data_IF_359658774523
#
_entry.id   IF_359658774523
#
_cell.length_a   1.000
_cell.length_b   1.000
_cell.length_c   1.000
_cell.angle_alpha   90.00
_cell.angle_beta   90.00
_cell.angle_gamma   90.00
#
_symmetry.space_group_name_H-M   'P 1'
#
loop_
_entity.id
_entity.type
_entity.pdbx_description
1 polymer ?
#
# COMPACT_ATOMS: atom_id res chain seq x y z
N UNK A 1 -42.26 -7.67 12.41
CA UNK A 1 -40.61 -7.43 12.72
C UNK A 1 -39.78 -8.80 12.56
N UNK A 2 -40.40 -10.22 12.87
CA UNK A 2 -39.55 -11.38 13.17
C UNK A 2 -39.40 -12.02 11.94
N UNK A 3 -39.95 -11.49 10.35
CA UNK A 3 -39.46 -12.27 9.14
C UNK A 3 -38.18 -12.10 8.90
N UNK A 4 -38.01 -11.03 8.99
CA UNK A 4 -36.67 -10.15 8.29
C UNK A 4 -35.38 -11.13 9.40
N UNK A 5 -35.37 -11.93 10.49
CA UNK A 5 -34.42 -12.47 10.80
C UNK A 5 -34.33 -14.03 11.03
N UNK A 6 -35.69 -14.13 10.49
CA UNK A 6 -35.68 -16.13 9.81
C UNK A 6 -34.82 -16.34 8.32
N UNK A 7 -35.23 -14.83 7.59
CA UNK A 7 -34.32 -14.96 6.39
C UNK A 7 -32.94 -14.69 5.81
N UNK A 8 -32.34 -14.03 7.51
CA UNK A 8 -30.98 -13.66 7.76
C UNK A 8 -30.54 -15.21 8.20
N UNK A 9 -30.90 -15.42 8.81
CA UNK A 9 -30.45 -16.70 9.47
C UNK A 9 -30.37 -18.18 8.42
N UNK A 10 -31.27 -18.31 7.44
CA UNK A 10 -31.77 -18.89 6.42
C UNK A 10 -30.13 -18.78 5.54
N UNK A 11 -30.24 -17.75 5.49
CA UNK A 11 -29.04 -17.47 4.47
C UNK A 11 -27.41 -17.79 5.24
N UNK A 12 -27.29 -17.32 6.61
CA UNK A 12 -25.93 -17.89 7.57
C UNK A 12 -26.08 -19.23 6.98
N UNK A 13 -27.19 -20.34 7.39
CA UNK A 13 -26.89 -21.99 7.31
C UNK A 13 -26.39 -22.16 5.98
N UNK A 14 -27.02 -21.47 4.60
CA UNK A 14 -26.83 -21.76 3.66
C UNK A 14 -25.17 -21.24 2.93
N UNK A 15 -24.58 -20.42 3.43
CA UNK A 15 -23.06 -19.95 3.44
C UNK A 15 -22.91 -21.34 4.34
N UNK A 16 -22.87 -21.33 5.44
CA UNK A 16 -21.81 -22.57 6.19
C UNK A 16 -21.98 -23.84 5.21
N UNK A 17 -23.37 -24.57 4.90
CA UNK A 17 -23.00 -25.25 3.90
C UNK A 17 -22.65 -25.68 2.87
N UNK A 18 -22.11 -24.58 2.10
CA UNK A 18 -21.49 -24.24 0.61
C UNK A 18 -19.80 -24.10 1.13
N UNK A 19 -19.48 -24.02 2.22
CA UNK A 19 -18.12 -23.97 3.12
C UNK A 19 -17.54 -25.57 3.29
N UNK A 20 -18.74 -26.46 3.46
CA UNK A 20 -18.73 -27.83 3.76
C UNK A 20 -18.28 -28.50 2.51
N UNK A 21 -18.23 -28.71 1.54
CA UNK A 21 -18.85 -29.36 0.57
C UNK A 21 -17.19 -28.93 -0.70
N UNK A 22 -16.27 -27.73 -0.52
CA UNK A 22 -14.89 -27.27 -1.02
C UNK A 22 -13.91 -28.09 -0.76
N UNK A 23 -13.60 -29.08 -0.04
CA UNK A 23 -12.57 -29.72 0.88
C UNK A 23 -12.58 -31.15 0.80
N UNK A 24 -13.21 -31.96 -0.18
CA UNK A 24 -13.28 -33.47 -0.44
C UNK A 24 -13.63 -33.18 -2.05
N UNK A 25 -11.91 -33.23 -2.51
CA UNK A 25 -11.06 -34.10 -3.63
C UNK A 25 -9.49 -33.22 -4.22
N UNK A 26 -8.29 -33.16 -2.97
CA UNK A 26 -6.97 -33.35 -3.89
C UNK A 26 -6.93 -34.07 -4.87
N UNK A 27 -7.07 -35.35 -5.86
CA UNK A 27 -6.67 -36.33 -5.85
C UNK A 27 -7.14 -36.47 -7.77
N UNK A 28 -7.84 -35.39 -8.28
CA UNK A 28 -8.06 -35.64 -9.76
C UNK A 28 -7.61 -34.33 -10.81
N UNK A 29 -7.16 -33.89 -10.70
CA UNK A 29 -6.46 -33.22 -11.75
C UNK A 29 -4.54 -33.18 -11.84
N UNK A 30 -4.44 -34.45 -11.85
CA UNK A 30 -3.23 -34.95 -12.33
C UNK A 30 -2.49 -35.90 -13.24
N UNK A 31 -3.65 -36.28 -14.27
CA UNK A 31 -3.55 -36.77 -15.22
C UNK A 31 -3.74 -36.39 -16.86
N UNK A 32 -2.98 -36.53 -17.67
CA UNK A 32 -2.52 -36.38 -19.17
C UNK A 32 -2.84 -34.91 -19.22
N UNK A 33 -1.76 -33.64 -19.15
CA UNK A 33 -0.98 -32.78 -20.17
C UNK A 33 -0.01 -33.51 -21.14
N UNK A 34 0.08 -33.47 -22.46
CA UNK A 34 1.07 -33.72 -22.88
C UNK A 34 2.30 -32.96 -23.47
N UNK A 35 3.19 -33.80 -23.29
CA UNK A 35 4.37 -33.09 -23.10
C UNK A 35 4.47 -32.66 -24.37
N UNK A 36 4.48 -30.83 -24.47
CA UNK A 36 5.35 -29.86 -25.72
C UNK A 36 6.90 -29.98 -25.28
N UNK A 37 7.22 -30.78 -26.35
CA UNK A 37 8.28 -30.72 -27.02
C UNK A 37 9.31 -29.12 -26.69
N UNK A 38 10.21 -29.08 -26.60
CA UNK A 38 10.97 -27.82 -27.13
C UNK A 38 11.07 -27.41 -27.95
N UNK A 39 10.88 -26.69 -29.02
CA UNK A 39 10.70 -26.47 -30.07
C UNK A 39 11.63 -24.95 -29.75
N UNK A 40 13.50 -24.83 -30.04
CA UNK A 40 14.21 -24.18 -30.14
C UNK A 40 13.84 -22.87 -31.02
N UNK A 41 13.02 -21.80 -30.00
CA UNK A 41 13.06 -20.22 -30.46
C UNK A 41 14.04 -19.76 -30.60
N UNK A 42 14.86 -19.65 -32.06
CA UNK A 42 15.34 -19.26 -32.81
C UNK A 42 15.73 -17.41 -32.25
N UNK A 43 16.25 -17.00 -31.54
CA UNK A 43 16.39 -15.59 -31.08
C UNK A 43 16.36 -14.56 -32.31
N UNK A 44 14.75 -14.09 -32.52
CA UNK A 44 15.04 -12.87 -33.33
C UNK A 44 15.45 -11.59 -32.19
N UNK A 45 16.41 -11.51 -32.31
CA UNK A 45 17.14 -10.03 -32.51
C UNK A 45 16.45 -8.59 -32.31
N UNK A 46 15.98 -8.28 -31.16
CA UNK A 46 14.78 -7.21 -30.92
C UNK A 46 16.00 -6.18 -31.16
N UNK A 47 15.01 -5.35 -31.54
CA UNK A 47 16.03 -4.12 -31.68
C UNK A 47 16.17 -3.11 -30.47
N UNK A 48 17.76 -3.29 -30.38
CA UNK A 48 18.09 -2.04 -29.18
C UNK A 48 17.38 -1.11 -29.23
N UNK A 49 16.39 -0.94 -28.73
CA UNK A 49 16.14 0.49 -28.25
C UNK A 49 16.83 1.38 -27.65
N UNK A 50 17.36 2.39 -27.94
CA UNK A 50 18.47 3.10 -26.96
C UNK A 50 18.17 3.25 -25.52
N UNK A 51 18.76 2.75 -24.98
CA UNK A 51 18.82 3.12 -23.31
C UNK A 51 18.79 4.45 -23.02
N UNK A 52 18.39 5.07 -22.95
CA UNK A 52 18.19 6.54 -22.33
C UNK A 52 18.67 6.34 -20.78
N UNK A 53 20.18 6.20 -20.65
CA UNK A 53 20.58 6.32 -19.18
C UNK A 53 19.83 7.65 -18.41
N UNK A 54 18.79 7.38 -18.33
CA UNK A 54 18.15 9.34 -17.55
C UNK A 54 18.50 8.52 -16.32
N UNK A 55 19.03 9.77 -15.35
CA UNK A 55 19.75 9.46 -14.34
C UNK A 55 18.41 9.08 -13.22
N UNK A 56 18.22 8.16 -12.88
CA UNK A 56 17.54 7.37 -12.07
C UNK A 56 17.18 8.42 -10.47
N UNK A 57 17.67 9.91 -10.18
CA UNK A 57 17.61 10.05 -9.07
C UNK A 57 16.22 11.10 -9.15
N UNK A 58 15.73 11.30 -10.16
CA UNK A 58 14.50 12.27 -10.10
C UNK A 58 13.55 11.63 -9.49
N UNK A 59 13.50 12.27 -8.09
CA UNK A 59 12.07 12.55 -7.56
C UNK A 59 11.01 12.62 -8.42
N UNK A 60 9.45 12.54 -8.13
CA UNK A 60 8.85 12.22 -9.05
C UNK A 60 8.03 13.81 -8.35
N UNK A 61 8.15 14.32 -9.29
CA UNK A 61 7.29 15.65 -9.56
C UNK A 61 5.58 15.80 -8.42
N UNK A 62 5.28 14.84 -8.52
CA UNK A 62 4.16 14.48 -7.94
C UNK A 62 4.46 13.34 -6.34
N UNK A 63 3.67 14.23 -5.47
CA UNK A 63 4.01 13.81 -3.83
C UNK A 63 2.83 13.49 -3.41
N UNK A 64 2.45 12.57 -2.98
CA UNK A 64 1.06 12.11 -2.20
C UNK A 64 1.66 11.80 -0.52
N UNK A 65 1.08 12.19 0.49
CA UNK A 65 1.52 12.33 1.40
C UNK A 65 0.05 11.79 2.38
N UNK A 66 0.66 10.44 2.87
CA UNK A 66 -0.67 10.26 3.62
C UNK A 66 -0.36 10.44 5.82
N UNK A 67 -1.40 11.83 6.18
CA UNK A 67 -0.93 12.16 7.60
C UNK A 67 -2.05 11.41 8.49
N UNK A 68 -1.37 10.55 9.66
CA UNK A 68 -1.88 9.90 10.45
C UNK A 68 -2.83 8.58 9.97
N UNK A 69 -3.47 7.68 10.93
CA UNK A 69 -3.99 7.14 10.43
C UNK A 69 -4.81 6.52 9.38
N UNK A 70 -5.39 7.23 9.01
CA UNK A 70 -6.18 7.62 7.96
C UNK A 70 -5.98 8.01 6.83
N UNK A 71 -4.45 8.73 6.62
CA UNK A 71 -3.76 9.43 5.68
C UNK A 71 -2.95 8.10 5.50
N UNK A 72 -2.55 7.55 5.99
CA UNK A 72 -1.33 6.21 6.21
C UNK A 72 -2.09 5.17 5.41
N UNK A 73 -3.62 4.81 5.80
CA UNK A 73 -4.18 4.09 5.01
C UNK A 73 -4.53 3.95 3.83
N UNK A 74 -4.79 5.09 3.09
CA UNK A 74 -5.03 5.42 2.22
C UNK A 74 -3.90 5.22 1.30
N UNK A 75 -2.45 5.59 1.60
CA UNK A 75 -1.31 6.06 0.81
C UNK A 75 -0.71 4.42 0.91
N UNK A 76 -1.29 3.66 1.86
CA UNK A 76 -0.74 2.36 1.91
C UNK A 76 -1.55 1.34 0.65
N UNK A 77 -2.69 1.94 0.67
CA UNK A 77 -3.66 1.03 -0.50
C UNK A 77 -3.31 1.41 -1.79
N UNK A 78 -3.05 3.14 -2.08
CA UNK A 78 -2.47 3.37 -3.43
C UNK A 78 -0.85 2.67 -3.98
N UNK A 79 -0.15 2.47 -2.75
CA UNK A 79 1.04 2.13 -3.10
C UNK A 79 0.56 0.63 -3.40
N UNK A 80 -0.38 -0.07 -2.54
CA UNK A 80 -0.27 -1.48 -3.17
C UNK A 80 -0.74 -1.88 -4.49
N UNK A 81 -1.84 -0.96 -4.78
CA UNK A 81 -2.09 -0.70 -6.16
C UNK A 81 -1.23 -0.32 -7.34
N UNK A 82 0.36 -0.12 -7.17
CA UNK A 82 0.88 -0.32 -7.64
C UNK A 82 1.30 1.30 -8.85
N UNK A 83 0.67 1.90 -8.18
CA UNK A 83 0.14 3.81 -8.84
C UNK A 83 1.76 4.30 -9.47
N UNK A 84 2.18 4.36 -10.61
CA UNK A 84 3.51 5.00 -10.77
C UNK A 84 4.06 6.21 -11.02
N UNK A 85 5.02 6.83 -11.14
CA UNK A 85 5.19 8.42 -11.14
C UNK A 85 4.83 9.00 -10.43
N UNK A 86 4.39 8.88 -9.35
CA UNK A 86 4.29 9.30 -7.85
C UNK A 86 5.01 8.77 -6.55
N UNK A 87 5.75 9.44 -6.18
CA UNK A 87 6.02 9.38 -4.33
C UNK A 87 5.29 9.33 -3.48
N UNK A 88 5.05 8.07 -2.65
CA UNK A 88 4.76 7.76 -1.34
C UNK A 88 5.35 8.38 -0.31
N UNK A 89 4.53 9.13 0.36
CA UNK A 89 5.59 9.67 1.65
C UNK A 89 4.28 9.34 2.61
N UNK A 90 4.32 8.31 4.07
CA UNK A 90 3.78 8.72 5.21
C UNK A 90 3.89 9.16 6.52
N UNK A 91 3.58 10.14 6.92
CA UNK A 91 3.69 10.26 8.19
C UNK A 91 2.63 10.62 9.77
N UNK A 92 3.37 9.98 10.54
CA UNK A 92 2.35 9.75 11.51
C UNK A 92 3.05 10.24 13.38
N UNK A 93 2.82 10.60 14.18
CA UNK A 93 3.01 10.37 15.40
C UNK A 93 3.12 8.97 15.82
N UNK A 94 2.34 8.17 15.74
CA UNK A 94 2.45 6.49 15.67
C UNK A 94 3.80 6.33 15.06
N UNK A 95 4.28 5.40 15.60
CA UNK A 95 6.06 4.19 15.45
C UNK A 95 5.59 3.38 14.89
N UNK A 96 4.47 2.55 15.33
CA UNK A 96 4.02 1.27 15.37
C UNK A 96 3.69 1.02 13.74
N UNK A 97 2.29 2.52 13.66
CA UNK A 97 1.72 2.29 12.39
C UNK A 97 2.69 2.75 10.91
N UNK A 98 3.85 3.35 11.28
CA UNK A 98 4.82 3.55 10.65
C UNK A 98 5.75 2.15 9.78
N UNK A 99 6.09 1.37 11.02
CA UNK A 99 6.83 0.34 10.86
C UNK A 99 5.51 -0.96 10.21
N UNK A 100 4.57 -0.74 10.21
CA UNK A 100 3.88 -1.74 9.50
C UNK A 100 3.59 -1.59 7.92
N UNK A 101 3.74 -0.20 7.90
CA UNK A 101 3.59 0.23 6.06
C UNK A 101 4.29 0.15 5.65
N UNK A 102 4.21 -0.60 3.96
CA UNK A 102 4.64 -0.88 3.03
C UNK A 102 5.59 0.39 2.34
N UNK A 103 4.92 1.62 2.50
CA UNK A 103 5.77 2.36 1.80
C UNK A 103 7.11 2.99 2.57
N UNK A 104 8.03 3.17 1.59
CA UNK A 104 9.42 3.47 1.72
C UNK A 104 9.86 4.91 2.52
N UNK A 105 8.99 5.84 2.20
CA UNK A 105 9.41 7.28 2.98
C UNK A 105 8.10 7.19 4.19
N UNK A 106 8.92 7.32 5.36
CA UNK A 106 8.31 7.31 6.07
C UNK A 106 8.81 8.67 7.05
N UNK A 107 8.20 9.64 7.71
CA UNK A 107 8.00 10.43 8.94
C UNK A 107 7.66 10.55 10.17
N UNK A 108 8.42 10.37 11.09
CA UNK A 108 7.74 10.11 12.52
C UNK A 108 7.37 11.61 13.11
N UNK A 109 6.41 12.04 13.03
CA UNK A 109 6.70 13.62 13.95
C UNK A 109 6.43 13.74 15.26
N UNK A 110 7.08 14.47 16.02
CA UNK A 110 6.91 14.84 17.15
C UNK A 110 7.35 13.51 18.02
N UNK A 111 8.71 13.00 18.01
CA UNK A 111 9.40 12.15 18.68
C UNK A 111 9.69 12.30 19.93
N UNK A 112 9.86 13.96 20.30
CA UNK A 112 9.96 14.03 21.53
C UNK A 112 8.59 14.60 22.13
N UNK A 113 7.86 14.77 21.96
CA UNK A 113 6.65 15.12 22.31
C UNK A 113 5.78 13.80 22.81
N UNK A 114 5.75 13.05 21.45
CA UNK A 114 4.56 11.67 21.80
C UNK A 114 5.53 10.24 21.99
N UNK A 115 6.47 10.28 22.34
CA UNK A 115 7.49 8.91 22.52
C UNK A 115 7.08 7.83 21.42
N UNK A 116 6.81 8.23 20.23
CA UNK A 116 6.23 7.31 19.33
C UNK A 116 4.49 5.86 19.73
N UNK A 117 4.17 7.23 20.45
CA UNK A 117 2.50 6.41 20.66
C UNK A 117 1.29 7.10 20.14
N UNK A 118 1.82 8.10 19.43
CA UNK A 118 0.96 9.05 18.78
C UNK A 118 0.45 10.10 19.82
N UNK A 119 -0.49 10.73 19.18
CA UNK A 119 -0.94 12.30 19.64
C UNK A 119 -2.18 12.05 20.20
N UNK A 120 -2.63 10.69 20.68
CA UNK A 120 -3.94 10.48 21.69
C UNK A 120 -5.05 11.32 20.95
N UNK A 121 -5.71 11.67 19.72
CA UNK A 121 -6.70 12.31 19.45
C UNK A 121 -6.60 13.74 19.89
N UNK A 122 -5.57 14.54 20.56
CA UNK A 122 -5.25 15.82 20.88
C UNK A 122 -5.13 16.97 19.87
N UNK A 123 -5.40 17.81 19.08
CA UNK A 123 -4.80 18.70 17.81
C UNK A 123 -3.98 19.64 18.30
N UNK A 124 -3.69 20.22 19.69
CA UNK A 124 -2.45 20.63 20.02
C UNK A 124 -1.00 19.89 20.15
N UNK A 125 -1.02 18.86 19.84
CA UNK A 125 -0.27 17.47 20.20
C UNK A 125 0.59 17.22 18.53
N UNK A 126 -0.83 17.21 17.80
CA UNK A 126 -0.81 17.14 16.41
C UNK A 126 0.20 18.22 15.95
N UNK A 127 -0.63 19.53 16.44
CA UNK A 127 0.27 20.41 15.65
C UNK A 127 1.99 20.81 16.44
N UNK A 128 1.86 20.49 17.32
CA UNK A 128 3.28 20.92 17.99
C UNK A 128 4.33 19.51 17.15
N UNK A 129 3.87 18.22 17.49
CA UNK A 129 4.83 17.58 16.49
C UNK A 129 5.17 17.39 15.14
N UNK A 130 4.12 18.33 14.29
CA UNK A 130 4.37 18.73 13.17
C UNK A 130 5.24 20.19 12.75
N UNK A 131 5.20 20.74 14.01
CA UNK A 131 6.34 22.01 13.96
C UNK A 131 7.58 21.08 14.40
N UNK A 132 7.98 20.03 15.27
CA UNK A 132 8.66 19.93 15.43
C UNK A 132 9.80 19.27 14.34
N UNK A 133 9.05 18.57 13.49
CA UNK A 133 9.39 18.22 12.25
C UNK A 133 9.35 18.74 10.63
N UNK A 134 9.33 20.42 11.21
CA UNK A 134 8.72 20.95 9.62
C UNK A 134 9.77 20.58 8.55
N UNK A 135 11.44 20.78 9.21
CA UNK A 135 12.24 20.59 7.99
C UNK A 135 12.39 19.37 7.63
N UNK A 136 12.33 18.18 8.04
CA UNK A 136 11.92 16.81 7.65
C UNK A 136 11.05 16.97 6.12
N UNK A 137 9.97 17.81 6.37
CA UNK A 137 8.74 18.21 5.92
C UNK A 137 9.47 18.56 4.03
N UNK A 138 9.72 19.87 4.91
CA UNK A 138 10.63 20.54 3.72
C UNK A 138 11.34 19.69 3.29
N UNK A 139 12.61 19.04 3.68
CA UNK A 139 13.37 18.17 2.88
C UNK A 139 12.86 17.36 1.74
N UNK A 140 11.52 16.80 2.42
CA UNK A 140 11.03 15.52 1.51
C UNK A 140 10.20 16.48 0.42
N UNK A 141 9.55 17.72 0.03
CA UNK A 141 8.89 18.13 -0.42
C UNK A 141 9.96 18.81 -1.78
N UNK A 142 11.10 19.15 -1.22
CA UNK A 142 12.44 19.17 -2.18
C UNK A 142 12.24 20.38 -3.62
N UNK A 143 12.74 20.88 -4.06
CA UNK A 143 12.78 21.80 -4.93
C UNK A 143 12.04 21.39 -6.47
N UNK A 144 11.63 19.91 -6.86
CA UNK A 144 11.37 19.56 -7.77
C UNK A 144 9.85 19.29 -7.97
N UNK A 145 9.17 19.60 -6.13
CA UNK A 145 8.09 18.63 -6.62
C UNK A 145 7.32 20.18 -7.03
N UNK A 146 6.10 19.51 -7.69
CA UNK A 146 5.14 20.54 -8.35
C UNK A 146 3.59 20.74 -7.76
N UNK A 147 3.42 19.11 -7.17
CA UNK A 147 2.29 18.77 -7.26
C UNK A 147 2.11 18.07 -5.61
N UNK A 148 1.38 18.08 -4.79
CA UNK A 148 1.56 17.43 -3.54
C UNK A 148 0.05 17.23 -3.41
N UNK A 149 -0.60 16.05 -3.19
CA UNK A 149 -1.58 15.67 -2.45
C UNK A 149 -1.54 15.01 -1.29
N UNK A 150 -2.66 15.68 -0.01
CA UNK A 150 -2.41 15.71 1.49
C UNK A 150 -3.82 14.91 2.20
#
# INVERSE_FOLDING_TARGET
>A
MTDNINQLLNLLEAVKEHHLTTNQHPDLFCQDLPKVEKEEEKEAKKPSFMEFDLPKDSSSIIKVIGIGGGGGNAVNHMYNEGIKGVDFVICNTDQQALDISPVPIKIQLGQSLTEGRGAGAIPEIGKNAAIENIDDIKEILGKNTKMVFI
#
